data_IF_522058313571
#
_entry.id   IF_522058313571
#
_cell.length_a   1.000
_cell.length_b   1.000
_cell.length_c   1.000
_cell.angle_alpha   90.00
_cell.angle_beta   90.00
_cell.angle_gamma   90.00
#
_symmetry.space_group_name_H-M   'P 1'
#
loop_
_entity.id
_entity.type
_entity.pdbx_description
1 polymer ?
#
# COMPACT_ATOMS: atom_id res chain seq x y z
N UNK A 1 -92.75 -6.16 0.39
CA UNK A 1 -91.88 -7.80 -0.12
C UNK A 1 -91.05 -6.97 -0.73
N UNK A 2 -89.33 -6.90 -0.55
CA UNK A 2 -88.21 -6.78 -1.39
C UNK A 2 -86.85 -6.36 -0.61
N UNK A 3 -86.43 -7.90 -0.31
CA UNK A 3 -85.01 -7.94 0.59
C UNK A 3 -84.20 -7.04 0.30
N UNK A 4 -83.76 -7.32 1.97
CA UNK A 4 -82.50 -6.93 2.18
C UNK A 4 -81.21 -7.50 1.77
N UNK A 5 -80.39 -7.14 0.76
CA UNK A 5 -79.02 -7.60 0.14
C UNK A 5 -78.22 -7.09 0.98
N UNK A 6 -77.60 -8.33 1.27
CA UNK A 6 -76.45 -8.66 2.43
C UNK A 6 -75.11 -8.87 1.81
N UNK A 7 -74.37 -7.28 1.85
CA UNK A 7 -72.93 -7.38 1.10
C UNK A 7 -72.08 -8.16 2.35
N UNK A 8 -71.95 -9.22 2.10
CA UNK A 8 -70.08 -9.97 2.65
C UNK A 8 -69.37 -8.72 3.11
N UNK A 9 -68.71 -8.76 4.27
CA UNK A 9 -67.36 -8.19 4.34
C UNK A 9 -66.61 -9.37 4.25
N UNK A 10 -65.92 -8.88 3.59
CA UNK A 10 -64.42 -10.04 3.26
C UNK A 10 -63.70 -9.44 3.96
N UNK A 11 -63.12 -10.57 4.92
CA UNK A 11 -62.16 -10.51 5.96
C UNK A 11 -60.78 -10.68 5.18
N UNK A 12 -59.86 -9.88 4.98
CA UNK A 12 -58.98 -10.28 4.49
C UNK A 12 -57.69 -10.25 5.67
N UNK A 13 -57.08 -11.82 5.61
CA UNK A 13 -56.37 -12.47 6.46
C UNK A 13 -54.97 -11.33 6.60
N UNK A 14 -54.79 -11.39 8.17
CA UNK A 14 -53.46 -10.86 8.94
C UNK A 14 -52.59 -11.26 7.68
N UNK A 15 -52.10 -10.32 7.13
CA UNK A 15 -50.33 -10.12 6.88
C UNK A 15 -49.28 -9.95 7.45
N UNK A 16 -49.25 -11.34 8.05
CA UNK A 16 -47.72 -11.50 8.76
C UNK A 16 -47.01 -10.69 8.39
N UNK A 17 -46.21 -9.29 8.72
CA UNK A 17 -45.64 -8.27 8.65
C UNK A 17 -44.30 -8.89 9.27
N UNK A 18 -43.46 -10.31 8.37
CA UNK A 18 -41.97 -10.12 8.62
C UNK A 18 -41.08 -9.67 9.20
N UNK A 19 -40.16 -9.81 10.13
CA UNK A 19 -39.21 -9.01 11.23
C UNK A 19 -38.26 -9.00 9.62
N UNK A 20 -38.57 -7.99 8.13
CA UNK A 20 -36.81 -7.51 7.67
C UNK A 20 -35.82 -7.24 8.28
N UNK A 21 -35.01 -7.98 8.66
CA UNK A 21 -33.71 -7.67 9.13
C UNK A 21 -33.24 -6.63 8.47
N UNK A 22 -32.91 -5.41 9.06
CA UNK A 22 -32.16 -4.28 8.81
C UNK A 22 -30.83 -4.67 8.58
N UNK A 23 -30.25 -4.29 8.06
CA UNK A 23 -29.11 -4.21 7.27
C UNK A 23 -27.83 -4.74 8.63
N UNK A 24 -27.43 -6.03 8.33
CA UNK A 24 -25.99 -6.26 9.17
C UNK A 24 -25.10 -7.05 8.23
N UNK A 25 -25.35 -6.90 6.89
CA UNK A 25 -23.97 -7.70 5.94
C UNK A 25 -23.14 -7.02 5.21
N UNK A 26 -23.22 -5.87 5.56
CA UNK A 26 -21.99 -4.47 5.00
C UNK A 26 -20.40 -4.70 5.51
N UNK A 27 -20.40 -5.29 6.96
CA UNK A 27 -19.41 -4.53 7.25
C UNK A 27 -18.40 -5.90 7.20
N UNK A 28 -18.99 -7.54 6.81
CA UNK A 28 -18.03 -8.65 6.30
C UNK A 28 -17.16 -8.86 5.60
N UNK A 29 -17.06 -8.11 4.57
CA UNK A 29 -15.95 -7.54 3.44
C UNK A 29 -15.00 -6.69 4.02
N UNK A 30 -15.47 -5.70 4.90
CA UNK A 30 -14.39 -4.75 4.83
C UNK A 30 -13.25 -5.16 5.54
N UNK A 31 -13.62 -6.04 6.61
CA UNK A 31 -12.58 -6.15 7.76
C UNK A 31 -11.80 -6.86 7.26
N UNK A 32 -11.82 -8.22 6.33
CA UNK A 32 -10.92 -8.92 6.05
C UNK A 32 -9.61 -8.21 4.70
N UNK A 33 -10.86 -7.31 4.29
CA UNK A 33 -9.92 -6.42 3.36
C UNK A 33 -9.23 -5.38 4.70
N UNK A 34 -9.04 -4.87 5.41
CA UNK A 34 -8.78 -4.47 6.44
C UNK A 34 -7.04 -5.20 7.00
N UNK A 35 -7.58 -6.18 7.21
CA UNK A 35 -6.34 -7.17 7.78
C UNK A 35 -5.59 -7.38 6.62
N UNK A 36 -5.69 -7.67 5.64
CA UNK A 36 -4.92 -7.88 4.16
C UNK A 36 -3.97 -6.78 3.71
N UNK A 37 -4.82 -5.68 3.90
CA UNK A 37 -3.87 -4.29 4.01
C UNK A 37 -2.79 -4.19 5.26
N UNK A 38 -2.86 -4.66 6.39
CA UNK A 38 -2.26 -4.15 7.49
C UNK A 38 -1.11 -5.41 7.47
N UNK A 39 -1.61 -6.43 6.74
CA UNK A 39 -0.62 -7.64 6.74
C UNK A 39 0.90 -7.21 5.74
N UNK A 40 0.07 -6.60 4.06
CA UNK A 40 0.95 -6.66 3.64
C UNK A 40 2.05 -5.73 3.78
N UNK A 41 1.61 -4.32 4.94
CA UNK A 41 2.37 -3.19 5.01
C UNK A 41 3.72 -3.67 6.45
N UNK A 42 2.63 -4.67 7.59
CA UNK A 42 3.70 -5.58 8.08
C UNK A 42 4.47 -6.34 7.47
N UNK A 43 4.53 -6.87 6.71
CA UNK A 43 5.21 -8.04 5.43
C UNK A 43 6.67 -6.77 5.32
N UNK A 44 5.98 -5.53 4.73
CA UNK A 44 7.74 -5.07 3.80
C UNK A 44 8.14 -4.51 5.25
N UNK A 45 7.44 -3.94 6.10
CA UNK A 45 8.05 -3.32 7.59
C UNK A 45 9.40 -4.63 7.86
N UNK A 46 9.01 -6.25 7.99
CA UNK A 46 9.95 -7.12 8.61
C UNK A 46 10.57 -7.58 7.19
N UNK A 47 10.22 -7.32 6.00
CA UNK A 47 11.02 -7.74 5.12
C UNK A 47 12.34 -6.78 5.28
N UNK A 48 14.08 -7.75 5.50
CA UNK A 48 14.94 -7.49 5.39
C UNK A 48 15.59 -6.99 3.92
N UNK A 49 16.37 -5.83 3.81
CA UNK A 49 17.07 -5.92 2.84
C UNK A 49 17.83 -6.39 2.23
N UNK A 50 18.09 -6.84 0.81
CA UNK A 50 18.91 -7.47 0.24
C UNK A 50 20.15 -7.08 -0.44
N UNK A 51 20.89 -5.70 0.23
CA UNK A 51 22.29 -5.50 -0.45
C UNK A 51 23.47 -5.85 -0.01
N UNK A 52 23.13 -7.09 1.11
CA UNK A 52 24.74 -7.96 1.23
C UNK A 52 25.32 -8.32 0.53
N UNK A 53 25.06 -8.85 -0.84
CA UNK A 53 25.80 -9.18 -1.88
C UNK A 53 25.84 -7.93 -2.93
N UNK A 54 25.87 -6.93 -2.91
CA UNK A 54 26.43 -5.92 -3.45
C UNK A 54 27.57 -5.20 -3.00
N UNK A 55 27.65 -5.07 -1.60
CA UNK A 55 28.59 -4.50 -0.55
C UNK A 55 30.01 -4.79 -1.43
N UNK A 56 30.75 -5.73 -1.60
CA UNK A 56 32.06 -5.70 -2.16
C UNK A 56 32.07 -5.33 -3.47
N UNK A 57 30.94 -5.25 -4.49
CA UNK A 57 30.96 -4.32 -5.68
C UNK A 57 30.91 -2.82 -5.50
N UNK A 58 30.04 -1.85 -4.70
CA UNK A 58 30.07 -0.90 -3.99
C UNK A 58 31.53 -0.87 -3.32
N UNK A 59 31.95 -1.58 -3.01
CA UNK A 59 33.48 -0.55 -2.46
C UNK A 59 34.41 -0.93 -2.85
N UNK A 60 34.52 -2.01 -3.92
CA UNK A 60 35.64 -1.88 -5.20
C UNK A 60 35.31 -0.49 -5.96
N UNK A 61 34.26 -0.30 -6.22
CA UNK A 61 33.85 1.25 -7.14
C UNK A 61 33.97 2.45 -6.15
N UNK A 62 34.11 2.48 -4.91
CA UNK A 62 34.45 3.41 -4.11
C UNK A 62 35.79 3.59 -4.05
N UNK A 63 36.51 2.20 -4.27
CA UNK A 63 38.08 2.66 -4.17
C UNK A 63 38.50 2.75 -5.52
N UNK A 64 38.35 2.07 -6.33
CA UNK A 64 38.97 2.56 -7.94
C UNK A 64 38.87 4.10 -8.37
N UNK A 65 37.18 3.98 -7.42
CA UNK A 65 37.19 5.86 -8.25
C UNK A 65 37.75 7.35 -6.65
N UNK A 66 38.22 6.73 -5.64
CA UNK A 66 38.45 7.57 -4.76
C UNK A 66 37.08 8.14 -3.73
N UNK A 67 36.28 7.29 -4.35
CA UNK A 67 35.00 7.90 -3.27
C UNK A 67 35.24 7.96 -1.83
N UNK A 68 33.74 8.58 -0.86
CA UNK A 68 33.77 7.61 0.23
C UNK A 68 33.86 6.33 0.65
N UNK A 69 34.55 5.74 1.09
CA UNK A 69 34.88 4.40 1.59
C UNK A 69 34.20 3.97 3.00
N UNK A 70 33.69 5.17 3.89
CA UNK A 70 33.00 5.16 5.09
C UNK A 70 31.37 4.76 4.62
N UNK A 71 31.00 5.57 4.08
CA UNK A 71 29.77 5.30 4.01
C UNK A 71 28.78 5.37 2.85
N UNK A 72 27.69 4.66 2.21
CA UNK A 72 27.45 4.89 1.05
C UNK A 72 25.45 4.68 1.48
N UNK A 73 25.26 5.42 0.27
CA UNK A 73 23.60 5.17 -0.03
C UNK A 73 23.07 4.54 -0.91
N UNK A 74 22.08 3.41 -0.62
CA UNK A 74 21.77 2.29 -1.41
C UNK A 74 20.02 2.49 -1.50
N UNK A 75 19.67 2.34 -2.92
CA UNK A 75 18.30 2.09 -2.77
C UNK A 75 17.64 1.18 -3.38
N UNK A 76 16.79 0.33 -2.65
CA UNK A 76 16.22 -1.07 -2.84
C UNK A 76 14.63 -0.67 -3.46
N UNK A 77 14.60 -0.36 -5.48
CA UNK A 77 13.63 -0.57 -6.03
C UNK A 77 12.60 -1.80 -6.03
N UNK A 78 12.53 -2.78 -6.00
CA UNK A 78 12.03 -3.90 -5.57
C UNK A 78 10.99 -3.70 -4.12
N UNK A 79 11.57 -2.97 -3.09
CA UNK A 79 9.96 -1.76 -2.15
C UNK A 79 9.73 -1.01 -3.01
N UNK A 80 8.18 -1.36 -2.58
CA UNK A 80 7.31 -0.59 -3.04
C UNK A 80 7.56 1.29 -2.12
N UNK A 81 7.15 2.40 -2.93
CA UNK A 81 7.46 3.37 -3.02
C UNK A 81 7.32 4.17 -1.68
N UNK A 82 6.14 3.56 -0.59
CA UNK A 82 5.16 4.26 0.42
C UNK A 82 5.95 3.27 1.48
N UNK A 83 7.23 2.37 0.67
CA UNK A 83 7.81 1.91 1.95
C UNK A 83 9.38 2.26 2.10
N UNK A 84 9.85 2.62 3.33
CA UNK A 84 11.56 2.69 3.36
C UNK A 84 12.05 2.16 2.31
N UNK A 85 13.13 2.65 1.31
CA UNK A 85 13.86 1.67 0.41
C UNK A 85 15.10 2.36 -0.16
N UNK A 86 15.46 3.48 0.99
CA UNK A 86 16.65 4.77 0.66
C UNK A 86 17.05 3.61 2.08
N UNK A 87 18.09 3.57 1.85
CA UNK A 87 19.31 2.93 3.24
C UNK A 87 20.28 3.60 3.16
N UNK A 88 20.99 4.12 4.33
CA UNK A 88 22.62 4.34 4.63
C UNK A 88 23.58 3.15 5.21
N UNK A 89 24.19 2.98 4.74
CA UNK A 89 25.11 1.84 4.78
C UNK A 89 26.46 2.25 5.33
N UNK A 90 26.78 1.69 6.23
CA UNK A 90 28.28 1.56 7.03
C UNK A 90 29.12 0.79 6.00
N UNK A 91 30.21 0.91 5.64
CA UNK A 91 30.64 0.07 4.48
C UNK A 91 32.22 -0.24 5.02
N UNK A 92 32.20 -0.06 6.23
CA UNK A 92 33.58 -0.64 7.18
C UNK A 92 32.95 -1.84 7.91
N UNK A 93 31.64 -1.77 8.55
CA UNK A 93 31.14 -2.91 9.70
C UNK A 93 29.95 -3.36 8.20
N UNK A 94 30.06 -3.18 6.82
CA UNK A 94 28.82 -3.54 5.91
C UNK A 94 27.45 -4.02 6.75
N UNK A 95 26.95 -3.00 7.04
CA UNK A 95 25.76 -3.13 8.01
C UNK A 95 24.78 -1.68 7.57
N UNK A 96 23.53 -1.94 7.81
CA UNK A 96 22.77 -1.12 7.57
C UNK A 96 22.52 -0.22 8.74
N UNK A 97 23.10 1.46 8.76
CA UNK A 97 22.32 2.43 9.75
C UNK A 97 21.42 3.07 10.10
N UNK A 98 20.74 3.59 8.91
CA UNK A 98 19.37 4.23 8.99
C UNK A 98 18.57 3.90 7.73
N UNK A 99 17.06 3.63 7.41
CA UNK A 99 16.32 3.73 6.03
C UNK A 99 15.17 4.61 6.57
N UNK A 100 15.07 5.05 5.27
CA UNK A 100 13.76 6.08 5.21
C UNK A 100 13.25 6.04 3.55
N UNK A 101 12.45 6.61 3.46
CA UNK A 101 11.29 6.88 1.95
C UNK A 101 12.21 7.18 0.83
N UNK A 102 12.22 6.97 -0.05
CA UNK A 102 12.99 7.42 -1.32
C UNK A 102 11.99 8.25 -1.97
N UNK A 103 11.96 9.77 -1.64
CA UNK A 103 11.17 10.68 -2.53
C UNK A 103 11.75 11.05 -3.70
N UNK A 104 10.79 11.34 -4.65
CA UNK A 104 11.18 11.69 -6.34
C UNK A 104 10.36 13.00 -6.21
N UNK A 105 11.23 13.85 -7.45
CA UNK A 105 10.28 15.34 -7.60
C UNK A 105 9.13 14.81 -8.03
N UNK A 106 8.35 15.81 -8.59
CA UNK A 106 7.26 16.09 -8.80
C UNK A 106 7.20 15.57 -10.23
N UNK A 107 8.33 15.41 -11.02
CA UNK A 107 8.65 14.88 -12.34
C UNK A 107 7.51 15.61 -13.18
N UNK A 108 7.42 16.71 -13.93
CA UNK A 108 6.57 17.13 -15.20
C UNK A 108 5.35 16.33 -15.59
N UNK A 109 4.69 16.21 -14.65
CA UNK A 109 3.37 14.68 -14.87
C UNK A 109 3.60 13.71 -15.00
N UNK A 110 4.80 12.92 -14.36
CA UNK A 110 4.87 11.74 -14.65
C UNK A 110 3.23 10.91 -13.63
N UNK A 111 3.16 9.87 -14.39
CA UNK A 111 2.40 8.82 -13.49
C UNK A 111 3.04 7.13 -13.74
N UNK A 112 2.89 6.67 -12.80
CA UNK A 112 3.49 5.18 -12.61
C UNK A 112 3.40 4.37 -14.11
N UNK A 113 2.52 4.86 -14.85
CA UNK A 113 2.73 4.18 -16.22
C UNK A 113 3.66 4.58 -17.29
N UNK A 114 3.72 5.93 -17.14
CA UNK A 114 4.54 7.00 -18.07
C UNK A 114 5.49 7.60 -17.15
N UNK A 115 6.79 7.00 -17.00
CA UNK A 115 7.80 7.71 -15.87
C UNK A 115 8.54 8.91 -16.61
N UNK A 116 8.39 9.67 -16.56
CA UNK A 116 9.37 11.28 -16.73
C UNK A 116 9.77 11.73 -15.70
N UNK A 117 11.30 11.36 -16.19
CA UNK A 117 12.21 12.20 -15.06
C UNK A 117 12.59 13.69 -15.08
N UNK A 118 13.07 14.16 -14.20
CA UNK A 118 13.46 15.62 -14.02
C UNK A 118 15.19 15.20 -13.91
N UNK A 119 15.37 14.62 -14.84
CA UNK A 119 17.32 14.57 -15.06
C UNK A 119 17.82 16.05 -16.10
N UNK A 120 17.13 16.96 -16.08
CA UNK A 120 17.11 17.96 -17.39
C UNK A 120 17.56 18.72 -16.37
N UNK A 121 18.79 19.85 -16.75
CA UNK A 121 18.64 21.28 -16.38
C UNK A 121 17.93 22.23 -16.10
N UNK A 122 17.38 22.69 -15.21
CA UNK A 122 16.27 23.71 -14.76
C UNK A 122 14.87 22.52 -14.68
N UNK A 123 14.74 21.38 -14.00
CA UNK A 123 13.66 20.72 -13.53
C UNK A 123 13.58 20.81 -12.13
N UNK A 124 12.65 20.81 -11.42
CA UNK A 124 11.96 20.84 -10.11
C UNK A 124 11.68 20.15 -9.89
#
# INVERSE_FOLDING_TARGET
>A
MKSKTQSKEHITPLYGGGIRGRGRFSFFFLLPLLILNLSIKGYWKIKSYSFQSHFKDVWEICHEKGYNEDYCILVDFSRPSGEDRMAIIDLKTSSVLDTGPCAHGRGKGNSAWKPIFSNKEGSR
#
